data_IF_927191948276
#
_entry.id   IF_927191948276
#
_cell.length_a   1.000
_cell.length_b   1.000
_cell.length_c   1.000
_cell.angle_alpha   90.00
_cell.angle_beta   90.00
_cell.angle_gamma   90.00
#
_symmetry.space_group_name_H-M   'P 1'
#
loop_
_entity.id
_entity.type
_entity.pdbx_description
1 polymer ?
#
# COMPACT_ATOMS: atom_id res chain seq x y z
N UNK A 1 -3.30 -3.99 -2.08
CA UNK A 1 -4.17 -4.31 -1.36
C UNK A 1 -3.31 -5.48 -0.28
N UNK A 2 -3.54 -4.92 1.10
CA UNK A 2 -2.49 -5.69 2.49
C UNK A 2 -1.22 -4.97 2.44
N UNK A 3 -1.16 -4.26 3.06
CA UNK A 3 -0.02 -3.50 3.50
C UNK A 3 0.35 -4.05 4.62
N UNK A 4 0.83 -4.89 4.78
CA UNK A 4 1.66 -5.98 6.40
C UNK A 4 2.68 -5.72 5.76
N UNK A 5 3.09 -7.19 6.12
CA UNK A 5 5.07 -7.32 6.34
C UNK A 5 5.39 -7.59 4.96
N UNK A 6 4.68 -8.04 3.89
CA UNK A 6 4.98 -8.32 2.62
C UNK A 6 4.35 -6.84 1.78
N UNK A 7 3.06 -6.28 1.41
CA UNK A 7 2.72 -5.27 1.11
C UNK A 7 3.57 -4.36 1.16
N UNK A 8 3.99 -3.75 2.76
CA UNK A 8 4.60 -2.94 3.11
C UNK A 8 5.85 -2.73 3.19
N UNK A 9 6.95 -4.20 2.91
CA UNK A 9 8.66 -3.84 2.84
C UNK A 9 8.48 -3.99 1.12
N UNK A 10 7.82 -4.38 0.39
CA UNK A 10 7.62 -4.02 -0.93
C UNK A 10 7.49 -2.27 -1.43
N UNK A 11 6.49 -1.88 -0.73
CA UNK A 11 5.96 -0.67 -1.09
C UNK A 11 7.36 0.68 -0.42
N UNK A 12 7.93 0.31 0.56
CA UNK A 12 9.30 0.91 0.93
C UNK A 12 10.50 0.61 0.34
N UNK A 13 10.60 -0.45 0.12
CA UNK A 13 11.68 -0.53 -1.50
C UNK A 13 11.38 -0.04 -2.27
N UNK A 14 10.17 0.37 -2.81
CA UNK A 14 9.89 0.99 -4.02
C UNK A 14 10.14 2.55 -3.91
N UNK A 15 9.46 3.25 -2.42
CA UNK A 15 9.93 4.73 -2.23
C UNK A 15 11.66 4.69 -2.19
N UNK A 16 12.23 3.54 -2.18
CA UNK A 16 13.93 3.53 -1.93
C UNK A 16 14.61 4.25 -2.84
N UNK A 17 13.88 3.32 -3.94
CA UNK A 17 14.34 3.68 -5.33
C UNK A 17 13.69 4.57 -6.13
N UNK A 18 13.02 5.85 -5.52
CA UNK A 18 12.24 6.97 -6.41
C UNK A 18 11.47 6.69 -7.30
N UNK A 19 10.42 6.02 -7.10
CA UNK A 19 9.67 5.30 -8.41
C UNK A 19 9.04 6.22 -8.59
N UNK A 20 9.09 6.75 -9.83
CA UNK A 20 7.30 7.79 -9.80
C UNK A 20 5.76 7.71 -9.49
N UNK A 21 5.30 8.22 -8.97
CA UNK A 21 4.36 7.68 -8.55
C UNK A 21 3.63 7.71 -7.28
N UNK A 22 2.29 7.37 -7.15
CA UNK A 22 1.57 7.34 -5.78
C UNK A 22 1.45 6.13 -5.32
N UNK A 23 1.79 5.76 -4.32
CA UNK A 23 1.33 4.28 -3.72
C UNK A 23 0.59 4.96 -2.62
N UNK A 24 -0.85 3.68 -3.19
CA UNK A 24 -1.76 3.61 -2.88
C UNK A 24 -2.25 2.59 -1.76
N UNK A 25 -1.91 2.40 -0.97
CA UNK A 25 -2.41 1.22 0.94
C UNK A 25 -3.72 0.86 0.75
N UNK A 26 -3.99 -0.20 0.59
CA UNK A 26 -5.49 -0.35 1.13
C UNK A 26 -5.24 -1.55 2.25
N UNK A 27 -5.89 -1.69 3.79
CA UNK A 27 -5.55 -2.81 4.60
C UNK A 27 -6.46 -1.88 6.35
N UNK A 28 -6.45 -2.92 7.13
CA UNK A 28 -6.81 -2.21 8.05
C UNK A 28 -6.60 -0.78 8.39
N UNK A 29 -7.49 0.06 9.41
CA UNK A 29 -6.96 1.59 9.71
C UNK A 29 -5.67 1.41 10.83
N UNK A 30 -5.39 0.37 11.82
CA UNK A 30 -3.89 0.38 12.60
C UNK A 30 -2.84 -0.02 11.85
N UNK A 31 -3.02 -0.66 10.62
CA UNK A 31 -2.28 -1.18 9.46
C UNK A 31 -1.73 0.21 8.80
N UNK A 32 -2.70 0.46 7.97
CA UNK A 32 -2.55 1.95 7.46
C UNK A 32 -1.89 3.16 8.03
N UNK A 33 -2.04 3.08 8.92
CA UNK A 33 -1.47 4.54 10.48
C UNK A 33 -0.31 4.08 10.59
N UNK A 34 0.19 2.61 10.28
CA UNK A 34 1.39 1.79 10.77
C UNK A 34 2.81 2.47 9.27
N UNK A 35 1.87 1.96 8.11
CA UNK A 35 2.57 1.90 7.05
C UNK A 35 2.53 3.37 6.90
N UNK A 36 1.73 4.28 6.37
CA UNK A 36 1.71 5.50 5.94
C UNK A 36 3.41 6.26 6.86
N UNK A 37 3.17 6.22 8.14
CA UNK A 37 4.23 6.06 9.08
C UNK A 37 5.67 5.55 8.87
N UNK A 38 5.72 4.82 8.39
CA UNK A 38 6.99 3.89 7.95
C UNK A 38 7.47 4.31 6.46
N UNK A 39 6.79 4.85 5.47
CA UNK A 39 6.46 5.51 4.45
C UNK A 39 6.42 4.62 3.61
N UNK A 40 6.00 3.74 3.57
CA UNK A 40 5.56 2.53 2.81
C UNK A 40 4.56 2.49 1.60
N UNK A 41 3.76 3.36 1.89
CA UNK A 41 2.56 4.13 1.67
C UNK A 41 2.60 5.61 1.60
N UNK A 42 2.21 6.37 0.58
CA UNK A 42 1.69 7.90 0.36
C UNK A 42 0.49 7.88 0.76
N UNK A 43 -0.21 7.38 0.41
CA UNK A 43 -1.99 7.46 0.51
C UNK A 43 -2.88 6.28 1.20
N UNK A 44 -3.54 6.52 1.97
CA UNK A 44 -4.71 5.13 2.60
C UNK A 44 -5.83 5.10 2.06
N UNK A 45 -6.46 4.49 1.24
CA UNK A 45 -7.80 3.50 1.77
C UNK A 45 -8.09 2.68 2.28
N UNK A 46 -9.34 2.80 2.74
CA UNK A 46 -10.26 1.84 3.82
C UNK A 46 -11.20 0.37 2.64
N UNK A 47 -11.46 1.30 1.21
CA UNK A 47 -12.27 0.79 0.56
C UNK A 47 -11.34 -0.11 -1.16
N UNK A 48 -11.18 -0.60 -0.88
CA UNK A 48 -10.78 -1.16 -2.10
C UNK A 48 -11.11 -0.83 -3.41
N UNK A 49 -12.15 -0.20 -3.74
CA UNK A 49 -12.56 0.40 -5.03
C UNK A 49 -12.03 1.70 -5.13
N UNK A 50 -11.77 2.38 -3.88
CA UNK A 50 -11.30 3.52 -4.21
C UNK A 50 -9.57 3.68 -4.06
N UNK A 51 -8.97 2.34 -3.30
CA UNK A 51 -7.69 2.19 -4.08
C UNK A 51 -6.70 1.79 -4.91
N UNK A 52 -8.19 1.05 -6.15
CA UNK A 52 -7.45 0.95 -7.08
C UNK A 52 -8.06 1.64 -8.65
N UNK A 53 -8.72 3.20 -7.90
CA UNK A 53 -9.38 3.67 -9.40
C UNK A 53 -8.76 3.91 -10.17
N UNK A 54 -7.46 5.03 -9.91
CA UNK A 54 -6.62 5.29 -10.52
C UNK A 54 -5.39 4.48 -10.52
N UNK A 55 -5.20 3.29 -10.50
CA UNK A 55 -3.69 2.24 -10.09
C UNK A 55 -3.64 1.93 -11.56
N UNK A 56 -2.76 2.25 -11.87
CA UNK A 56 -1.80 1.64 -12.94
C UNK A 56 -1.20 0.23 -13.04
N UNK A 57 -1.07 0.04 -11.59
CA UNK A 57 -0.95 -1.63 -10.94
C UNK A 57 -1.36 -1.78 -9.81
N UNK A 58 -2.03 -3.14 -9.68
CA UNK A 58 -2.44 -3.49 -8.07
C UNK A 58 -1.98 -4.73 -7.69
N UNK A 59 -1.11 -4.37 -6.41
CA UNK A 59 -0.40 -5.47 -6.09
C UNK A 59 -1.37 -6.09 -4.90
N UNK A 60 -1.60 -7.48 -4.92
CA UNK A 60 -2.44 -8.61 -3.71
C UNK A 60 -1.68 -8.92 -2.81
N UNK A 61 -1.38 -8.82 -1.54
CA UNK A 61 -0.80 -8.89 -0.72
C UNK A 61 -1.15 -9.24 0.48
N UNK A 62 -2.78 -9.58 0.26
CA UNK A 62 -3.27 -10.06 1.58
C UNK A 62 -3.68 -11.74 1.42
N UNK A 63 -3.67 -12.15 2.51
CA UNK A 63 -3.37 -13.84 2.60
C UNK A 63 -4.61 -14.33 1.76
N UNK A 64 -4.78 -15.48 1.36
CA UNK A 64 -5.18 -16.22 -0.14
C UNK A 64 -6.99 -16.86 0.30
N UNK A 65 -6.85 -16.94 1.91
CA UNK A 65 -8.11 -17.64 2.41
C UNK A 65 -7.78 -17.68 4.09
#
# INVERSE_FOLDING_TARGET
>A
MGVGLIGGSWGLALGKRSLTGTRVGCDRPDVLKRATAAGAIDESAEDPAQAVRDADLVVLAAPVG
#
